data_IF_186545050832
#
_entry.id   IF_186545050832
#
_cell.length_a   1.000
_cell.length_b   1.000
_cell.length_c   1.000
_cell.angle_alpha   90.00
_cell.angle_beta   90.00
_cell.angle_gamma   90.00
#
_symmetry.space_group_name_H-M   'P 1'
#
loop_
_entity.id
_entity.type
_entity.pdbx_description
1 polymer ?
#
# COMPACT_ATOMS: atom_id res chain seq x y z
N UNK A 1 -28.27 7.83 24.39
CA UNK A 1 -27.75 6.16 23.83
C UNK A 1 -27.01 7.19 22.78
N UNK A 2 -25.71 7.02 22.26
CA UNK A 2 -25.71 8.01 20.97
C UNK A 2 -25.06 6.22 20.29
N UNK A 3 -25.76 6.47 19.25
CA UNK A 3 -26.10 5.23 18.18
C UNK A 3 -24.87 6.03 16.87
N UNK A 4 -23.99 5.33 16.33
CA UNK A 4 -23.39 5.95 14.96
C UNK A 4 -23.44 4.73 14.20
N UNK A 5 -24.27 5.29 12.67
CA UNK A 5 -24.51 4.58 11.78
C UNK A 5 -24.01 5.15 10.67
N UNK A 6 -23.50 4.97 9.67
CA UNK A 6 -22.90 5.65 8.22
C UNK A 6 -23.75 5.18 6.80
N UNK A 7 -24.06 6.11 6.33
CA UNK A 7 -24.87 5.39 5.02
C UNK A 7 -24.16 5.73 4.03
N UNK A 8 -23.31 5.19 3.23
CA UNK A 8 -22.40 5.83 1.73
C UNK A 8 -23.79 5.65 0.72
N UNK A 9 -24.26 6.62 -0.08
CA UNK A 9 -25.18 6.36 -1.08
C UNK A 9 -24.37 5.92 -2.41
N UNK A 10 -24.70 4.40 -2.24
CA UNK A 10 -25.22 3.95 -3.72
C UNK A 10 -25.49 2.56 -3.76
N UNK A 11 -26.69 2.08 -3.72
CA UNK A 11 -27.48 0.24 -3.82
C UNK A 11 -27.19 -0.82 -2.50
N UNK A 12 -26.84 -0.56 -1.29
CA UNK A 12 -26.82 -1.54 -0.86
C UNK A 12 -28.03 -0.86 0.91
N UNK A 13 -29.05 -1.52 0.80
CA UNK A 13 -29.95 -1.35 1.89
C UNK A 13 -29.40 -2.32 2.93
N UNK A 14 -28.65 -2.24 3.97
CA UNK A 14 -28.66 -3.31 4.96
C UNK A 14 -29.22 -2.62 6.22
N UNK A 15 -30.08 -3.99 6.54
CA UNK A 15 -30.85 -3.54 7.66
C UNK A 15 -30.22 -3.85 8.92
N UNK A 16 -30.68 -2.26 9.37
CA UNK A 16 -29.87 -2.27 10.90
C UNK A 16 -30.40 -2.64 11.86
N UNK A 17 -30.45 -3.72 12.86
CA UNK A 17 -30.44 -4.68 13.93
C UNK A 17 -30.60 -3.33 15.30
N UNK A 18 -31.67 -2.79 15.25
CA UNK A 18 -31.99 -1.93 16.79
C UNK A 18 -32.37 -3.10 17.94
N UNK A 19 -31.69 -3.30 19.45
CA UNK A 19 -31.63 -3.86 20.17
C UNK A 19 -32.28 -3.16 21.34
N UNK A 20 -33.61 -3.30 21.71
CA UNK A 20 -34.01 -2.60 23.05
C UNK A 20 -34.95 -3.55 23.75
N UNK A 21 -34.73 -3.96 25.21
CA UNK A 21 -35.32 -4.85 26.14
C UNK A 21 -34.88 -6.03 25.20
N UNK A 22 -34.39 -6.62 24.68
CA UNK A 22 -34.22 -7.61 24.25
C UNK A 22 -35.12 -8.25 23.29
N UNK A 23 -35.94 -7.27 23.08
CA UNK A 23 -36.65 -7.52 21.50
C UNK A 23 -36.03 -6.88 20.02
N UNK A 24 -35.79 -7.58 18.91
CA UNK A 24 -34.99 -7.13 17.94
C UNK A 24 -36.19 -6.59 16.77
N UNK A 25 -35.83 -5.83 16.43
CA UNK A 25 -36.50 -5.00 15.41
C UNK A 25 -35.62 -5.08 14.19
N UNK A 26 -36.57 -5.58 12.66
CA UNK A 26 -35.90 -5.68 11.58
C UNK A 26 -37.24 -4.16 10.87
N UNK A 27 -36.15 -2.96 10.48
CA UNK A 27 -36.72 -2.14 10.06
C UNK A 27 -36.11 -2.08 8.75
N UNK A 28 -37.44 -1.92 7.32
CA UNK A 28 -37.11 -1.70 6.23
C UNK A 28 -37.16 -0.47 5.96
N UNK A 29 -36.27 0.60 5.82
CA UNK A 29 -36.24 1.99 5.33
C UNK A 29 -36.21 2.26 3.57
N UNK A 30 -37.95 3.01 3.22
CA UNK A 30 -37.54 2.86 1.72
C UNK A 30 -37.62 4.18 1.48
N UNK A 31 -37.19 5.09 2.34
CA UNK A 31 -36.84 6.67 1.49
C UNK A 31 -36.00 7.58 2.72
N UNK A 32 -34.47 8.16 2.14
CA UNK A 32 -34.02 8.76 3.18
C UNK A 32 -34.39 10.19 3.54
N UNK A 33 -36.01 10.80 3.37
CA UNK A 33 -36.17 11.87 4.25
C UNK A 33 -37.76 11.21 5.29
N UNK A 34 -37.25 10.75 6.44
CA UNK A 34 -38.63 10.34 7.04
C UNK A 34 -37.16 11.08 8.71
N UNK A 35 -37.74 11.87 9.28
CA UNK A 35 -37.61 12.80 10.26
C UNK A 35 -38.16 11.88 11.07
N UNK A 36 -37.73 11.37 11.71
CA UNK A 36 -38.17 10.56 12.71
C UNK A 36 -38.79 10.98 14.48
N UNK A 37 -39.48 11.93 14.33
CA UNK A 37 -40.40 12.19 15.64
C UNK A 37 -40.78 11.06 16.19
N UNK A 38 -39.87 10.48 17.07
CA UNK A 38 -40.02 9.79 18.47
C UNK A 38 -40.66 10.44 19.58
N UNK A 39 -42.01 9.96 19.99
CA UNK A 39 -42.19 10.72 20.93
C UNK A 39 -42.22 10.10 22.16
N UNK A 40 -40.93 10.93 22.47
CA UNK A 40 -40.62 10.92 24.20
C UNK A 40 -41.43 11.65 24.66
N UNK A 41 -42.00 11.55 25.68
CA UNK A 41 -42.94 12.60 26.64
C UNK A 41 -41.39 12.86 27.90
N UNK A 42 -40.77 13.80 27.01
CA UNK A 42 -39.24 15.07 28.17
C UNK A 42 -38.06 14.67 27.48
N UNK A 43 -37.79 14.13 26.10
CA UNK A 43 -36.73 14.77 25.61
C UNK A 43 -36.16 14.71 24.19
N UNK A 44 -35.92 15.94 23.43
CA UNK A 44 -35.53 15.80 21.93
C UNK A 44 -34.14 15.34 21.95
N UNK A 45 -34.30 14.26 21.52
CA UNK A 45 -32.87 13.54 21.00
C UNK A 45 -32.38 14.19 20.40
N UNK A 46 -31.37 14.93 19.62
CA UNK A 46 -30.59 15.53 18.02
C UNK A 46 -29.75 14.09 17.91
N UNK A 47 -30.12 13.57 16.90
CA UNK A 47 -29.00 12.36 16.38
C UNK A 47 -28.21 13.88 15.21
N UNK A 48 -27.29 14.32 15.53
CA UNK A 48 -26.40 15.28 15.01
C UNK A 48 -25.58 13.75 13.44
N UNK A 49 -25.63 14.09 12.54
CA UNK A 49 -25.03 13.07 11.68
C UNK A 49 -23.28 14.19 10.95
N UNK A 50 -22.85 13.79 11.48
CA UNK A 50 -21.65 14.38 11.43
C UNK A 50 -21.01 13.76 10.07
N UNK A 51 -21.72 14.26 8.01
CA UNK A 51 -21.13 14.00 8.06
C UNK A 51 -19.31 14.20 7.50
N UNK A 52 -18.92 12.88 7.25
CA UNK A 52 -17.10 13.07 7.59
C UNK A 52 -17.11 13.98 6.60
N UNK A 53 -15.64 14.45 6.45
CA UNK A 53 -15.34 15.38 5.83
C UNK A 53 -14.54 14.56 4.28
N UNK A 54 -14.89 15.59 3.68
CA UNK A 54 -14.63 15.09 1.84
C UNK A 54 -12.74 14.80 1.76
N UNK A 55 -12.73 14.64 3.10
CA UNK A 55 -10.38 14.46 2.94
C UNK A 55 -10.40 12.85 3.17
N UNK A 56 -9.62 12.63 2.17
CA UNK A 56 -8.92 11.56 2.17
C UNK A 56 -8.46 10.75 3.48
N UNK A 57 -8.83 9.78 4.34
CA UNK A 57 -8.12 9.51 5.50
C UNK A 57 -6.35 9.32 5.35
N UNK A 58 -5.50 9.17 6.18
CA UNK A 58 -4.61 8.82 6.80
C UNK A 58 -3.98 7.48 6.37
N UNK A 59 -3.78 7.01 5.04
CA UNK A 59 -3.68 5.53 4.42
C UNK A 59 -2.24 5.08 4.86
N UNK A 60 -2.31 3.81 5.24
CA UNK A 60 -0.67 3.34 5.45
C UNK A 60 -0.82 1.64 4.90
N UNK A 61 0.39 1.52 4.19
CA UNK A 61 0.49 0.42 3.50
C UNK A 61 1.88 -0.09 3.81
N UNK A 62 1.82 -1.48 4.20
CA UNK A 62 3.47 -1.99 4.33
C UNK A 62 3.38 -3.34 3.67
N UNK A 63 3.68 -3.83 2.91
CA UNK A 63 3.56 -5.12 1.78
C UNK A 63 5.05 -5.63 1.62
N UNK A 64 4.92 -7.13 1.91
CA UNK A 64 6.21 -7.61 1.06
C UNK A 64 5.91 -8.17 -0.36
N UNK A 65 6.75 -8.24 -0.94
CA UNK A 65 6.69 -8.72 -2.52
C UNK A 65 8.30 -9.85 -2.67
N UNK A 66 7.94 -11.17 -3.21
CA UNK A 66 8.68 -12.15 -3.36
C UNK A 66 8.00 -12.49 -4.87
N UNK A 67 9.51 -13.62 -4.94
CA UNK A 67 9.60 -14.21 -6.61
C UNK A 67 9.71 -15.86 -6.05
N UNK A 68 8.68 -16.40 -5.94
CA UNK A 68 8.80 -17.85 -5.70
C UNK A 68 8.68 -18.92 -6.80
N UNK A 69 9.02 -19.90 -7.11
CA UNK A 69 8.87 -21.34 -7.65
C UNK A 69 7.49 -21.75 -7.70
N UNK A 70 7.18 -22.93 -8.03
CA UNK A 70 5.63 -23.83 -8.11
C UNK A 70 5.41 -24.15 -6.86
N UNK A 71 6.20 -24.74 -6.14
CA UNK A 71 6.85 -25.05 -4.52
C UNK A 71 6.39 -23.99 -3.73
N UNK A 72 6.36 -22.36 -3.78
CA UNK A 72 6.17 -21.79 -3.21
C UNK A 72 7.35 -20.80 -2.71
N UNK A 73 8.75 -21.82 -3.15
CA UNK A 73 9.80 -21.20 -2.56
C UNK A 73 10.44 -20.15 -2.77
N UNK A 74 11.11 -19.07 -2.16
CA UNK A 74 12.01 -17.62 -2.80
C UNK A 74 12.96 -18.38 -3.39
N UNK A 75 12.81 -17.81 -4.98
CA UNK A 75 13.88 -18.38 -6.01
C UNK A 75 14.79 -17.56 -5.65
N UNK A 76 15.55 -16.30 -5.29
CA UNK A 76 16.58 -15.70 -4.69
C UNK A 76 17.55 -16.24 -3.49
N UNK A 77 16.04 -16.90 -2.70
CA UNK A 77 16.56 -17.64 -1.36
C UNK A 77 17.71 -19.20 -1.70
N UNK A 78 16.89 -19.63 -2.59
CA UNK A 78 17.55 -20.61 -3.73
C UNK A 78 18.63 -21.18 -4.16
N UNK A 79 18.85 -19.74 -4.56
CA UNK A 79 20.25 -19.59 -6.03
C UNK A 79 21.24 -19.29 -4.63
N UNK A 80 20.87 -18.53 -3.69
CA UNK A 80 22.21 -18.43 -2.58
C UNK A 80 22.19 -19.50 -2.28
N UNK A 81 21.63 -20.53 -1.32
CA UNK A 81 22.15 -21.96 -1.03
C UNK A 81 22.53 -22.82 -2.37
N UNK A 82 22.19 -22.82 -2.93
CA UNK A 82 23.05 -23.66 -4.33
C UNK A 82 24.17 -22.75 -4.51
N UNK A 83 25.00 -21.57 -4.00
CA UNK A 83 25.94 -20.79 -4.54
C UNK A 83 26.65 -21.48 -3.46
N UNK A 84 25.81 -21.08 -1.87
CA UNK A 84 26.84 -21.71 -0.81
C UNK A 84 27.05 -23.15 -1.27
N UNK A 85 26.41 -23.89 -1.38
CA UNK A 85 26.93 -25.23 -1.88
C UNK A 85 28.02 -25.96 -2.82
N UNK A 86 27.61 -24.78 -3.91
CA UNK A 86 28.84 -25.05 -5.01
C UNK A 86 30.21 -24.83 -4.16
N UNK A 87 30.37 -23.56 -3.49
CA UNK A 87 31.88 -23.61 -2.53
C UNK A 87 32.15 -24.47 -1.52
N UNK A 88 31.38 -24.95 -0.82
CA UNK A 88 31.44 -25.83 -0.07
C UNK A 88 32.17 -27.75 -0.62
N UNK A 89 31.22 -27.40 -1.70
CA UNK A 89 31.88 -28.73 -2.92
C UNK A 89 32.78 -28.59 -3.37
N UNK A 90 33.57 -27.38 -3.88
CA UNK A 90 34.73 -27.06 -4.11
C UNK A 90 35.69 -27.45 -3.56
N UNK A 91 35.30 -27.40 -2.04
CA UNK A 91 36.48 -26.83 -0.43
C UNK A 91 36.60 -25.90 0.11
N UNK A 92 36.02 -25.02 -0.87
CA UNK A 92 36.60 -23.30 -0.27
C UNK A 92 36.05 -23.34 0.84
N UNK A 93 36.47 -22.45 2.02
CA UNK A 93 36.18 -21.10 2.88
C UNK A 93 34.84 -20.11 2.50
N UNK A 94 33.80 -20.81 3.06
CA UNK A 94 32.45 -19.85 2.92
C UNK A 94 32.60 -18.74 4.07
N UNK A 95 32.01 -17.56 3.47
CA UNK A 95 32.10 -16.55 4.83
C UNK A 95 30.11 -16.29 4.18
N UNK A 96 29.58 -16.70 4.47
CA UNK A 96 28.25 -16.76 4.10
C UNK A 96 26.96 -15.43 5.07
N UNK A 97 26.01 -15.21 4.13
CA UNK A 97 25.11 -14.40 5.15
C UNK A 97 24.34 -14.95 6.65
N UNK A 98 23.80 -14.01 7.28
CA UNK A 98 23.38 -14.35 8.93
C UNK A 98 22.16 -14.64 8.75
N UNK A 99 21.40 -15.67 9.14
CA UNK A 99 19.87 -15.64 9.08
C UNK A 99 19.18 -14.74 8.92
N UNK A 100 19.36 -13.54 9.92
CA UNK A 100 18.55 -12.34 9.52
C UNK A 100 18.51 -11.58 7.86
N UNK A 101 19.82 -11.75 7.62
CA UNK A 101 19.76 -11.64 6.15
C UNK A 101 19.43 -12.60 4.82
N UNK A 102 19.80 -13.79 5.21
CA UNK A 102 19.02 -15.13 4.39
C UNK A 102 17.19 -14.49 4.56
N UNK A 103 16.56 -14.24 5.77
CA UNK A 103 15.84 -13.93 5.16
C UNK A 103 14.62 -12.40 4.50
N UNK A 104 15.39 -11.84 4.18
CA UNK A 104 15.44 -10.68 3.64
C UNK A 104 15.40 -10.80 1.85
N UNK A 105 16.54 -11.94 1.55
CA UNK A 105 16.94 -12.27 0.37
C UNK A 105 15.56 -12.59 -0.56
N UNK A 106 15.64 -11.81 -1.94
CA UNK A 106 14.41 -12.05 -2.58
C UNK A 106 13.02 -11.51 -2.44
N UNK A 107 13.25 -10.80 -1.47
CA UNK A 107 12.08 -9.74 -0.65
C UNK A 107 12.45 -8.06 -1.59
N UNK A 108 10.79 -7.40 -1.71
CA UNK A 108 11.02 -6.54 -2.35
C UNK A 108 9.66 -5.77 -0.85
N UNK A 109 10.40 -4.81 -0.27
CA UNK A 109 9.00 -3.96 0.69
C UNK A 109 8.71 -2.80 0.18
N UNK A 110 7.16 -2.49 0.13
CA UNK A 110 6.63 -1.57 -0.49
C UNK A 110 6.50 -1.01 0.94
N UNK A 111 6.55 0.54 0.94
CA UNK A 111 5.24 1.07 1.79
C UNK A 111 4.89 2.31 1.16
N UNK A 112 3.86 2.79 1.53
CA UNK A 112 3.16 3.45 1.09
C UNK A 112 2.28 4.52 2.41
N UNK A 113 2.62 5.11 2.70
CA UNK A 113 1.72 6.56 3.58
C UNK A 113 1.20 7.53 2.59
N UNK A 114 0.15 7.82 2.55
CA UNK A 114 -0.97 8.82 2.02
C UNK A 114 -1.50 9.78 3.19
N UNK A 115 -1.20 10.82 3.10
CA UNK A 115 -1.99 12.03 3.87
C UNK A 115 -2.44 13.26 2.81
N UNK A 116 -3.18 13.67 3.29
CA UNK A 116 -4.18 14.76 2.39
C UNK A 116 -2.54 15.73 1.50
N UNK A 117 -1.68 16.16 2.08
CA UNK A 117 -0.75 16.99 1.77
C UNK A 117 0.62 16.23 1.28
N UNK A 118 0.45 14.68 1.30
CA UNK A 118 1.45 14.40 1.63
C UNK A 118 1.40 13.01 1.14
N UNK A 119 2.33 12.74 0.09
CA UNK A 119 2.33 10.77 -0.54
C UNK A 119 3.71 10.54 0.02
N UNK A 120 4.31 9.55 0.91
CA UNK A 120 5.31 8.77 0.55
C UNK A 120 5.50 7.37 0.26
N UNK A 121 5.93 7.09 -0.46
CA UNK A 121 6.48 5.70 -1.06
C UNK A 121 7.96 5.63 -0.85
N UNK A 122 8.36 4.09 -0.15
CA UNK A 122 9.52 3.76 0.54
C UNK A 122 9.42 2.52 -0.35
N UNK A 123 10.48 2.05 -1.23
CA UNK A 123 10.47 1.06 -1.39
C UNK A 123 11.90 0.19 -1.49
N UNK A 124 12.07 -1.06 -1.23
CA UNK A 124 13.51 -1.46 -0.44
C UNK A 124 13.64 -2.92 -0.96
N UNK A 125 14.85 -3.13 -1.53
CA UNK A 125 14.63 -4.99 -1.96
C UNK A 125 16.49 -5.11 -2.24
N UNK A 126 16.22 -6.38 -1.60
CA UNK A 126 17.60 -7.56 -0.33
C UNK A 126 18.02 -8.46 -1.76
N UNK A 127 18.96 -8.22 -2.08
CA UNK A 127 19.47 -9.46 -2.69
C UNK A 127 20.65 -10.00 -2.48
N UNK A 128 22.06 -11.01 -2.92
CA UNK A 128 23.40 -11.43 -2.72
C UNK A 128 24.55 -10.96 -4.05
N UNK A 129 25.38 -10.66 -3.66
CA UNK A 129 26.41 -10.49 -4.12
C UNK A 129 27.69 -11.36 -3.82
N UNK A 130 28.58 -11.73 -4.25
CA UNK A 130 30.05 -12.27 -3.98
C UNK A 130 30.98 -11.23 -3.98
N UNK A 131 31.53 -10.92 -3.12
CA UNK A 131 32.53 -10.25 -2.69
C UNK A 131 33.91 -10.77 -2.74
N UNK A 132 35.04 -10.22 -2.81
CA UNK A 132 36.74 -10.54 -2.98
C UNK A 132 37.31 -10.63 -3.94
N UNK A 133 38.37 -10.24 -4.03
CA UNK A 133 39.60 -10.08 -5.28
C UNK A 133 40.01 -11.37 -5.84
N UNK A 134 39.82 -11.78 -7.33
CA UNK A 134 39.88 -12.37 -7.59
C UNK A 134 41.03 -13.16 -7.66
N UNK A 135 42.13 -12.30 -6.72
CA UNK A 135 43.34 -13.17 -6.46
C UNK A 135 43.17 -14.18 -5.06
N UNK A 136 42.17 -13.99 -4.36
CA UNK A 136 42.00 -15.06 -3.24
C UNK A 136 41.01 -16.48 -3.93
N UNK A 137 41.58 -17.17 -4.50
CA UNK A 137 41.03 -18.52 -4.77
C UNK A 137 40.40 -19.39 -3.88
N UNK A 138 40.92 -19.42 -2.63
CA UNK A 138 40.50 -19.91 -2.12
C UNK A 138 39.14 -19.78 -0.93
N UNK A 139 38.50 -18.71 -0.58
CA UNK A 139 37.04 -18.70 -0.24
C UNK A 139 36.33 -17.76 -1.48
N UNK A 140 34.94 -18.33 -0.76
CA UNK A 140 33.95 -17.32 -1.43
C UNK A 140 33.09 -16.87 -0.29
N UNK A 141 33.19 -15.45 -0.17
CA UNK A 141 32.17 -14.45 0.51
C UNK A 141 31.03 -13.75 -0.03
N UNK A 142 29.96 -14.13 0.95
CA UNK A 142 28.71 -13.64 0.20
C UNK A 142 28.24 -12.14 0.96
N UNK A 143 27.99 -11.30 0.58
CA UNK A 143 27.22 -10.27 0.89
C UNK A 143 25.78 -9.57 0.61
N UNK A 144 25.19 -9.17 1.44
CA UNK A 144 23.72 -8.75 1.25
C UNK A 144 23.43 -7.57 0.67
N UNK A 145 23.13 -7.48 -0.75
CA UNK A 145 23.09 -6.35 -1.48
C UNK A 145 21.63 -5.68 -1.14
N UNK A 146 22.16 -4.31 -1.43
CA UNK A 146 20.60 -3.60 -0.94
C UNK A 146 20.48 -2.36 -2.17
N UNK A 147 19.46 -2.12 -2.08
CA UNK A 147 19.00 -0.99 -3.37
C UNK A 147 17.60 -0.71 -2.68
N UNK A 148 17.29 0.69 -2.93
CA UNK A 148 15.43 1.56 -2.75
C UNK A 148 15.71 2.64 -2.74
N UNK A 149 14.21 3.36 -3.04
CA UNK A 149 14.30 4.43 -3.27
C UNK A 149 13.36 5.27 -2.12
N UNK A 150 13.26 6.29 -1.73
CA UNK A 150 12.36 7.46 -1.29
C UNK A 150 11.23 7.75 -2.37
N UNK A 151 10.02 8.09 -2.11
CA UNK A 151 9.46 9.10 -3.09
C UNK A 151 8.87 9.85 -2.40
N UNK A 152 9.32 10.96 -2.20
CA UNK A 152 7.97 12.07 -1.35
C UNK A 152 7.21 12.98 -2.66
N UNK A 153 5.80 13.27 -2.58
CA UNK A 153 5.45 13.86 -3.09
C UNK A 153 4.23 14.84 -2.62
N UNK A 154 4.35 16.02 -2.88
CA UNK A 154 4.02 17.51 -2.21
C UNK A 154 3.15 18.20 -2.82
N UNK A 155 2.24 19.03 -2.32
CA UNK A 155 1.28 20.26 -3.76
C UNK A 155 2.97 20.86 -3.92
N UNK A 156 3.14 20.96 -5.44
CA UNK A 156 4.11 21.57 -6.15
C UNK A 156 5.81 20.76 -5.85
N UNK A 157 5.94 19.71 -5.72
CA UNK A 157 7.11 19.50 -5.53
C UNK A 157 7.54 17.33 -5.00
N UNK A 158 8.23 17.21 -6.20
CA UNK A 158 8.43 15.26 -5.85
C UNK A 158 9.57 15.25 -5.70
N UNK A 159 10.17 14.59 -4.80
CA UNK A 159 11.75 14.06 -4.52
C UNK A 159 11.64 12.43 -4.40
N UNK A 160 13.09 12.13 -5.09
CA UNK A 160 13.18 10.97 -4.98
C UNK A 160 14.57 10.47 -4.38
N UNK A 161 14.58 9.88 -3.41
CA UNK A 161 15.73 9.97 -3.04
C UNK A 161 16.49 8.29 -3.02
N UNK A 162 17.44 8.29 -3.63
CA UNK A 162 18.21 6.65 -3.52
C UNK A 162 19.20 6.80 -1.84
N UNK A 163 18.26 5.48 -1.33
CA UNK A 163 18.17 4.95 -0.10
C UNK A 163 19.65 4.14 0.15
N UNK A 164 20.58 3.79 -0.97
CA UNK A 164 21.43 2.82 -0.96
C UNK A 164 22.62 4.19 -1.15
N UNK A 165 22.64 5.19 -2.45
CA UNK A 165 23.70 6.44 -2.35
C UNK A 165 23.37 7.30 -1.32
N UNK A 166 22.22 7.34 -0.71
CA UNK A 166 22.24 8.21 0.33
C UNK A 166 22.18 9.56 -0.44
N UNK A 167 21.95 9.59 -1.76
CA UNK A 167 21.27 11.34 -2.49
C UNK A 167 20.14 11.22 -2.83
N UNK A 168 19.75 12.77 -3.30
CA UNK A 168 18.57 12.83 -3.89
C UNK A 168 19.20 12.97 -5.35
N UNK A 169 17.94 11.65 -6.06
CA UNK A 169 18.49 11.38 -7.65
C UNK A 169 17.35 12.17 -8.27
N UNK A 170 16.11 12.74 -7.79
CA UNK A 170 15.17 13.47 -8.52
C UNK A 170 14.83 14.72 -7.39
N UNK A 171 14.65 16.30 -7.79
CA UNK A 171 14.29 17.10 -7.37
C UNK A 171 13.10 17.96 -8.33
N UNK A 172 12.01 17.45 -8.39
CA UNK A 172 11.26 18.03 -9.26
C UNK A 172 9.98 19.33 -8.59
N UNK A 173 10.21 20.25 -9.27
CA UNK A 173 8.88 21.53 -9.21
C UNK A 173 7.71 21.01 -9.48
N UNK A 174 6.38 20.33 -8.98
CA UNK A 174 5.33 19.96 -9.83
C UNK A 174 4.56 21.55 -9.68
N UNK A 175 3.14 20.74 -10.50
CA UNK A 175 1.96 21.73 -10.43
C UNK A 175 1.19 21.32 -9.11
N UNK A 176 0.97 21.95 -8.23
CA UNK A 176 0.01 21.74 -7.13
C UNK A 176 -1.40 21.07 -7.33
N UNK A 177 -1.47 21.64 -8.46
CA UNK A 177 -2.90 20.70 -9.26
C UNK A 177 -2.73 19.08 -9.21
N UNK A 178 -1.75 18.91 -9.75
CA UNK A 178 -1.67 17.14 -10.08
C UNK A 178 -1.32 16.75 -9.01
N UNK A 179 -1.13 17.29 -7.75
CA UNK A 179 -1.40 16.23 -6.56
C UNK A 179 -2.83 15.85 -6.25
N UNK A 180 -3.91 16.71 -6.57
CA UNK A 180 -5.22 16.29 -6.27
C UNK A 180 -5.81 14.94 -6.88
N UNK A 181 -5.02 15.05 -8.03
CA UNK A 181 -5.34 14.27 -9.06
C UNK A 181 -4.90 13.02 -8.87
N UNK A 182 -4.45 12.57 -7.84
CA UNK A 182 -4.58 11.01 -7.35
C UNK A 182 -5.64 11.04 -6.51
N UNK A 183 -6.70 12.06 -6.14
CA UNK A 183 -7.85 11.46 -5.29
C UNK A 183 -9.13 12.10 -6.46
N UNK A 184 -9.17 12.38 -7.38
CA UNK A 184 -10.32 12.37 -8.21
C UNK A 184 -10.50 11.01 -8.73
N UNK A 185 -12.18 10.75 -8.59
CA UNK A 185 -12.09 9.24 -9.37
C UNK A 185 -12.28 9.32 -10.80
N UNK A 186 -11.35 8.90 -11.21
CA UNK A 186 -11.07 8.67 -13.03
C UNK A 186 -11.88 7.62 -13.23
N UNK A 187 -12.83 7.97 -14.38
CA UNK A 187 -13.14 6.49 -15.15
C UNK A 187 -12.24 5.29 -15.41
N UNK A 188 -13.05 3.66 -14.85
CA UNK A 188 -11.99 2.98 -15.43
C UNK A 188 -11.85 3.16 -17.20
N UNK A 189 -10.26 3.10 -17.37
CA UNK A 189 -10.07 3.09 -18.96
C UNK A 189 -11.03 1.86 -19.19
N UNK A 190 -11.05 2.10 -20.79
CA UNK A 190 -12.26 0.91 -21.69
C UNK A 190 -11.05 -0.32 -21.72
N UNK A 191 -9.86 0.20 -22.07
CA UNK A 191 -9.19 -1.64 -22.05
C UNK A 191 -8.72 -2.18 -21.07
N UNK A 192 -8.94 -1.70 -19.57
CA UNK A 192 -9.59 -2.43 -18.54
C UNK A 192 -10.78 -2.67 -17.99
N UNK A 193 -11.79 -2.66 -18.69
CA UNK A 193 -13.12 -2.59 -18.70
C UNK A 193 -13.15 -4.10 -19.53
N UNK A 194 -12.26 -4.23 -20.68
CA UNK A 194 -12.60 -5.25 -21.64
C UNK A 194 -11.60 -6.48 -21.01
N UNK A 195 -10.60 -6.59 -20.25
CA UNK A 195 -9.85 -6.97 -19.21
C UNK A 195 -10.39 -7.74 -18.31
N UNK A 196 -11.34 -6.82 -17.30
CA UNK A 196 -12.48 -7.47 -16.78
C UNK A 196 -13.57 -8.65 -17.07
N UNK A 197 -13.86 -8.70 -18.08
CA UNK A 197 -14.85 -9.60 -18.81
C UNK A 197 -14.21 -11.09 -18.32
N UNK A 198 -12.64 -11.07 -18.79
CA UNK A 198 -11.78 -12.02 -17.81
C UNK A 198 -11.63 -12.61 -16.68
N UNK A 199 -12.29 -11.75 -15.80
CA UNK A 199 -12.28 -11.61 -14.41
C UNK A 199 -13.59 -11.93 -13.56
N UNK A 200 -13.48 -13.03 -12.17
CA UNK A 200 -14.73 -13.08 -11.37
C UNK A 200 -14.38 -12.22 -9.83
N UNK A 201 -14.89 -11.29 -9.60
CA UNK A 201 -14.81 -10.87 -8.39
C UNK A 201 -15.80 -11.40 -7.06
N UNK A 202 -15.03 -11.35 -5.96
CA UNK A 202 -16.16 -11.48 -4.94
C UNK A 202 -15.62 -10.56 -3.84
N UNK A 203 -17.14 -10.39 -3.10
CA UNK A 203 -16.55 -9.49 -1.94
C UNK A 203 -15.70 -10.03 -0.72
N UNK A 204 -15.31 -9.46 0.01
CA UNK A 204 -14.30 -9.85 1.18
C UNK A 204 -13.81 -9.36 2.33
N UNK A 205 -13.19 -9.56 3.40
CA UNK A 205 -12.93 -8.58 4.65
C UNK A 205 -11.65 -9.01 4.49
N UNK A 206 -10.27 -8.14 4.35
CA UNK A 206 -9.02 -8.12 4.63
C UNK A 206 -8.23 -7.29 5.50
N UNK A 207 -7.49 -7.75 6.65
CA UNK A 207 -7.09 -6.50 8.05
C UNK A 207 -8.28 -5.89 8.03
N UNK A 208 -9.43 -5.93 8.18
CA UNK A 208 -10.71 -5.74 8.56
C UNK A 208 -11.25 -4.41 7.79
N UNK A 209 -10.70 -4.61 6.78
CA UNK A 209 -11.54 -3.26 5.39
C UNK A 209 -11.84 -4.27 4.68
N UNK A 210 -13.01 -3.58 4.00
CA UNK A 210 -13.25 -3.98 2.72
C UNK A 210 -12.87 -4.63 1.75
N UNK A 211 -12.93 -5.67 0.59
CA UNK A 211 -11.87 -5.73 -0.11
C UNK A 211 -13.06 -6.47 -1.67
N UNK A 212 -12.40 -6.13 -2.63
CA UNK A 212 -12.76 -7.09 -3.55
C UNK A 212 -12.10 -8.61 -4.12
N UNK A 213 -11.80 -9.26 -4.19
CA UNK A 213 -10.92 -10.25 -4.88
C UNK A 213 -11.11 -10.74 -6.05
N UNK A 214 -10.30 -10.22 -7.02
CA UNK A 214 -10.01 -10.38 -8.61
C UNK A 214 -9.43 -12.11 -8.70
N UNK A 215 -10.18 -12.56 -9.59
CA UNK A 215 -9.45 -13.60 -9.71
C UNK A 215 -9.59 -14.24 -11.72
N UNK A 216 -8.06 -14.87 -12.23
CA UNK A 216 -8.14 -14.45 -13.67
C UNK A 216 -8.19 -16.05 -14.08
N UNK A 217 -8.47 -16.26 -15.05
CA UNK A 217 -8.52 -17.57 -15.82
C UNK A 217 -7.42 -18.56 -15.59
N UNK A 218 -6.02 -17.39 -15.83
CA UNK A 218 -4.86 -18.58 -15.70
C UNK A 218 -4.42 -18.61 -14.02
N UNK A 219 -5.62 -17.99 -13.35
CA UNK A 219 -5.44 -18.68 -11.51
C UNK A 219 -5.00 -17.74 -11.07
N UNK A 220 -4.14 -16.43 -11.71
CA UNK A 220 -3.82 -15.32 -10.62
C UNK A 220 -5.06 -14.14 -9.63
N UNK A 221 -4.41 -13.73 -8.63
CA UNK A 221 -5.13 -13.66 -8.02
C UNK A 221 -4.83 -12.25 -7.33
N UNK A 222 -5.65 -11.10 -7.20
CA UNK A 222 -5.51 -9.45 -7.09
C UNK A 222 -6.62 -9.62 -5.86
N UNK A 223 -6.28 -8.90 -4.26
CA UNK A 223 -7.51 -8.65 -3.45
C UNK A 223 -7.02 -7.07 -3.05
N UNK A 224 -8.37 -6.64 -3.88
CA UNK A 224 -8.19 -4.84 -3.94
C UNK A 224 -9.18 -4.10 -2.61
N UNK A 225 -8.68 -3.13 -2.22
CA UNK A 225 -9.40 -2.56 -1.21
C UNK A 225 -10.42 -1.60 -2.16
N UNK A 226 -11.56 -1.95 -1.51
CA UNK A 226 -13.02 -1.06 -2.00
C UNK A 226 -13.46 0.29 -1.36
N UNK A 227 -13.28 0.06 -0.56
CA UNK A 227 -14.20 1.09 0.63
C UNK A 227 -13.06 2.48 0.03
N UNK A 228 -12.09 2.33 -0.38
CA UNK A 228 -11.24 3.38 -1.16
C UNK A 228 -11.93 4.10 -2.57
N UNK A 229 -12.99 4.08 -3.28
CA UNK A 229 -13.47 4.19 -4.64
C UNK A 229 -14.24 5.65 -3.99
N UNK A 230 -14.59 6.16 -2.74
CA UNK A 230 -15.15 7.00 -2.77
C UNK A 230 -13.85 8.38 -2.46
N UNK A 231 -12.46 8.08 -2.86
CA UNK A 231 -11.65 9.09 -2.42
C UNK A 231 -10.54 9.10 -3.67
N UNK A 232 -11.29 8.27 -4.67
CA UNK A 232 -10.96 8.21 -6.03
C UNK A 232 -10.08 6.94 -6.33
N UNK A 233 -9.69 5.94 -5.20
CA UNK A 233 -9.16 4.74 -5.73
C UNK A 233 -9.86 3.60 -6.59
N UNK A 234 -9.33 3.13 -7.24
CA UNK A 234 -10.08 2.39 -8.20
C UNK A 234 -9.46 0.98 -7.59
N UNK A 235 -11.32 -0.03 -7.45
CA UNK A 235 -11.64 -1.29 -6.58
C UNK A 235 -11.52 -2.36 -7.89
N UNK A 236 -10.84 -1.95 -9.26
CA UNK A 236 -10.58 -2.82 -10.31
C UNK A 236 -9.08 -3.06 -10.31
N UNK A 237 -8.78 -4.69 -10.62
CA UNK A 237 -6.97 -5.05 -11.00
C UNK A 237 -6.71 -3.57 -11.92
N UNK A 238 -5.51 -3.47 -11.73
CA UNK A 238 -4.21 -2.39 -12.56
C UNK A 238 -3.27 -3.19 -13.00
N UNK A 239 -2.29 -2.47 -13.60
CA UNK A 239 -0.65 -3.12 -14.07
C UNK A 239 -0.35 -3.28 -12.76
N UNK A 240 -0.02 -2.47 -11.63
CA UNK A 240 0.27 -2.92 -10.58
C UNK A 240 -0.11 -3.66 -9.56
N UNK A 241 0.76 -4.30 -8.85
CA UNK A 241 0.64 -5.28 -7.70
C UNK A 241 0.56 -5.03 -6.74
N UNK A 242 1.37 -3.77 -6.79
CA UNK A 242 1.44 -3.80 -5.18
C UNK A 242 0.45 -1.98 -4.83
N UNK A 243 0.21 -1.35 -3.84
CA UNK A 243 -0.62 -0.60 -2.76
C UNK A 243 -0.11 0.98 -3.71
N UNK A 244 -0.91 1.46 -4.48
CA UNK A 244 0.03 2.91 -5.17
C UNK A 244 -1.81 3.89 -4.86
N UNK A 245 -1.54 5.10 -5.49
CA UNK A 245 -2.04 5.99 -5.23
C UNK A 245 -3.24 6.02 -6.63
N UNK A 246 -3.75 4.77 -7.21
CA UNK A 246 -4.28 4.70 -8.62
C UNK A 246 -5.18 3.29 -7.85
N UNK A 247 -5.04 2.69 -6.69
CA UNK A 247 -5.24 1.14 -6.80
C UNK A 247 -4.16 0.90 -5.39
N UNK A 248 -5.11 0.43 -3.99
CA UNK A 248 -4.64 0.05 -3.17
C UNK A 248 -4.72 -1.88 -3.28
N UNK A 249 -4.07 -2.05 -3.55
CA UNK A 249 -3.74 -3.75 -3.97
C UNK A 249 -3.47 -4.16 -2.85
N UNK A 250 -3.90 -4.90 -1.85
CA UNK A 250 -3.36 -5.71 -0.85
C UNK A 250 -3.00 -7.16 -0.81
N UNK A 251 -3.16 -7.80 -1.83
CA UNK A 251 -3.05 -9.32 -2.15
C UNK A 251 -2.60 -9.52 -3.29
N UNK A 252 -1.37 -10.31 -4.04
CA UNK A 252 -1.76 -10.33 -5.48
C UNK A 252 -0.57 -11.91 -5.69
N UNK A 253 -1.25 -12.68 -6.40
CA UNK A 253 -0.67 -13.65 -7.05
C UNK A 253 -0.37 -13.18 -8.57
N UNK A 254 0.77 -13.12 -9.31
CA UNK A 254 0.91 -13.14 -11.12
C UNK A 254 1.46 -14.36 -11.32
N UNK A 255 1.09 -15.32 -11.95
CA UNK A 255 1.49 -16.45 -12.64
C UNK A 255 2.50 -16.25 -13.68
N UNK A 256 3.52 -16.60 -13.78
CA UNK A 256 4.69 -16.31 -15.22
C UNK A 256 4.78 -17.94 -15.61
N UNK A 257 5.44 -18.03 -16.64
CA UNK A 257 5.83 -19.21 -17.24
C UNK A 257 6.18 -19.89 -16.25
N UNK A 258 7.20 -19.63 -14.95
CA UNK A 258 8.39 -20.34 -14.17
C UNK A 258 8.34 -19.79 -12.60
N UNK A 259 7.70 -18.45 -12.44
CA UNK A 259 7.61 -18.09 -11.12
C UNK A 259 5.68 -17.87 -11.09
N UNK A 260 6.18 -17.43 -9.62
CA UNK A 260 4.67 -16.43 -9.73
C UNK A 260 5.17 -15.46 -8.82
N UNK A 261 4.60 -14.06 -9.10
CA UNK A 261 4.92 -12.93 -8.54
C UNK A 261 3.93 -13.08 -7.11
N UNK A 262 4.32 -12.72 -5.95
CA UNK A 262 3.44 -12.75 -4.72
C UNK A 262 3.86 -11.14 -3.91
N UNK A 263 2.50 -10.56 -4.04
CA UNK A 263 2.27 -9.42 -2.76
C UNK A 263 1.66 -9.74 -1.55
N UNK A 264 2.27 -9.58 -0.19
CA UNK A 264 1.09 -10.14 0.98
C UNK A 264 1.16 -8.61 2.19
N UNK A 265 0.56 -8.19 1.97
CA UNK A 265 0.98 -7.29 3.03
C UNK A 265 0.66 -7.65 4.80
N UNK A 266 1.66 -6.86 4.89
CA UNK A 266 2.15 -7.04 6.39
C UNK A 266 0.98 -6.29 7.24
N UNK A 267 0.71 -5.09 7.07
CA UNK A 267 0.42 -4.26 7.78
C UNK A 267 -0.86 -3.00 6.81
N UNK A 268 -1.92 -2.75 6.84
CA UNK A 268 -2.64 -1.77 6.41
C UNK A 268 -3.77 -0.83 7.31
N UNK A 269 -3.57 0.27 7.69
CA UNK A 269 -4.59 1.15 8.15
C UNK A 269 -5.44 2.13 7.54
N UNK A 270 -6.28 2.77 7.96
CA UNK A 270 -7.10 3.64 7.12
C UNK A 270 -7.94 4.66 8.43
N UNK A 271 -7.27 6.10 8.23
CA UNK A 271 -7.64 7.08 9.72
C UNK A 271 -6.71 7.34 10.82
N UNK A 272 -5.84 6.05 10.75
CA UNK A 272 -4.53 5.84 11.82
C UNK A 272 -3.38 6.77 11.52
N UNK A 273 -2.74 7.30 12.95
CA UNK A 273 -1.32 8.09 12.49
C UNK A 273 -0.43 6.98 11.66
N UNK A 274 -0.04 7.59 10.94
CA UNK A 274 0.86 7.53 10.11
C UNK A 274 2.39 6.74 10.48
N UNK A 275 3.12 5.94 10.30
CA UNK A 275 4.48 5.95 11.09
C UNK A 275 5.37 7.11 9.70
N UNK A 276 7.02 7.24 10.37
CA UNK A 276 7.50 8.09 9.91
C UNK A 276 8.65 7.41 9.11
N UNK A 277 8.22 7.40 7.50
CA UNK A 277 8.81 6.40 6.60
C UNK A 277 10.08 7.49 6.36
N UNK A 278 10.38 8.40 6.45
CA UNK A 278 11.64 9.50 6.64
C UNK A 278 12.39 9.36 7.67
N UNK A 279 12.05 9.15 8.32
CA UNK A 279 13.28 9.19 10.04
C UNK A 279 14.38 8.67 9.60
N UNK A 280 15.31 9.42 9.79
CA UNK A 280 16.89 9.20 9.77
C UNK A 280 17.52 9.76 8.62
N UNK A 281 16.00 10.09 7.42
CA UNK A 281 16.95 11.19 6.06
C UNK A 281 17.57 12.33 5.93
N UNK A 282 17.71 13.18 5.06
CA UNK A 282 18.49 14.69 5.57
C UNK A 282 16.73 15.52 5.74
N UNK A 283 17.11 17.00 6.03
CA UNK A 283 16.09 17.63 5.92
C UNK A 283 15.80 17.88 5.08
N UNK A 284 16.22 18.56 3.60
CA UNK A 284 15.71 18.55 2.33
C UNK A 284 15.10 17.37 1.58
N UNK A 285 14.87 16.10 2.16
CA UNK A 285 13.88 15.43 1.59
C UNK A 285 12.88 15.28 2.65
N UNK A 286 12.72 15.63 3.90
CA UNK A 286 11.57 15.46 4.77
C UNK A 286 10.36 16.97 4.22
N UNK A 287 11.46 17.97 3.24
CA UNK A 287 10.10 19.06 3.22
C UNK A 287 10.40 20.04 4.23
N UNK A 288 11.52 20.53 4.74
CA UNK A 288 12.00 21.02 6.23
C UNK A 288 13.15 22.14 5.75
N UNK A 289 12.96 22.63 4.30
CA UNK A 289 13.78 23.22 4.42
C UNK A 289 13.23 24.59 4.37
N UNK A 290 13.48 25.51 5.81
CA UNK A 290 12.75 26.62 6.11
C UNK A 290 13.14 27.49 4.31
N UNK A 291 11.95 27.75 3.92
CA UNK A 291 12.33 28.89 3.11
C UNK A 291 12.91 30.16 3.49
N UNK A 292 14.18 30.41 2.77
CA UNK A 292 15.12 31.52 3.45
C UNK A 292 14.33 32.70 3.33
N UNK A 293 13.52 33.24 4.28
CA UNK A 293 12.64 34.63 4.41
C UNK A 293 14.04 35.70 3.50
N UNK A 294 14.09 35.75 2.42
CA UNK A 294 14.83 36.91 1.64
C UNK A 294 14.83 38.34 2.44
N UNK A 295 15.74 38.72 3.24
CA UNK A 295 15.76 39.70 3.89
C UNK A 295 15.76 40.58 2.54
N UNK A 296 14.80 41.54 2.34
CA UNK A 296 14.42 42.20 1.97
C UNK A 296 15.07 44.23 2.16
N UNK A 297 16.11 43.80 1.92
CA UNK A 297 16.99 45.10 1.93
C UNK A 297 16.76 45.83 0.83
N UNK A 298 16.16 46.75 1.29
CA UNK A 298 16.14 47.68 0.62
C UNK A 298 16.43 49.21 0.61
N UNK A 299 17.40 49.94 -0.50
CA UNK A 299 18.12 50.80 -0.16
C UNK A 299 17.49 52.03 0.06
#
# INVERSE_FOLDING_TARGET
MIIRLCFVEKKYFYPVIATKNNNRYLMNMHTPLQVLRLLFTGGVVLLLFSCGTDEVPDIYVDQRMETVDDDGNNIIRQRYLDAVGICEDAGKKVSGLSKKEIDLLGTRRYRLSIHKDKIVQRVESWGFGMTGHYVNPGECRFELTFEGNLTVRTPGRTVVYDLKDGVISEDEAGIPEAFRLFFEPVPVPKSLQDSLETMSSEEDILLGQPVLRWTRTDGSRETIWSAGTQWGFWEVPTENMFASTESIVLEAERKRSFYTMRITTQQFTVGAPLPNLEDGLPAAVQGKDEVPHGKTDTP
#
